data_IF_671653424698
#
_entry.id   IF_671653424698
#
_cell.length_a   1.000
_cell.length_b   1.000
_cell.length_c   1.000
_cell.angle_alpha   90.00
_cell.angle_beta   90.00
_cell.angle_gamma   90.00
#
_symmetry.space_group_name_H-M   'P 1'
#
loop_
_entity.id
_entity.type
_entity.pdbx_description
1 polymer ?
#
# COMPACT_ATOMS: atom_id res chain seq x y z
N UNK A 1 -17.42 14.20 4.68
CA UNK A 1 -17.30 13.01 5.55
C UNK A 1 -15.80 12.78 6.35
N UNK A 2 -16.17 12.32 7.29
CA UNK A 2 -15.41 12.52 8.28
C UNK A 2 -14.23 11.43 8.59
N UNK A 3 -12.52 11.59 8.20
CA UNK A 3 -11.59 10.23 8.19
C UNK A 3 -12.11 9.32 9.46
N UNK A 4 -12.98 8.08 8.93
CA UNK A 4 -12.50 7.44 10.46
C UNK A 4 -11.28 7.27 11.04
N UNK A 5 -10.98 7.07 11.74
CA UNK A 5 -9.39 7.08 12.30
C UNK A 5 -9.77 5.83 13.12
N UNK A 6 -8.55 4.96 13.42
CA UNK A 6 -8.33 4.37 14.26
C UNK A 6 -6.96 4.09 15.23
N UNK A 7 -7.00 4.38 16.10
CA UNK A 7 -5.74 4.54 17.23
C UNK A 7 -4.62 3.63 16.98
N UNK A 8 -3.70 4.40 16.91
CA UNK A 8 -2.11 3.24 16.90
C UNK A 8 -2.28 1.93 17.74
N UNK A 9 -2.84 2.27 19.19
CA UNK A 9 -2.95 1.31 20.44
C UNK A 9 -3.78 0.45 20.28
N UNK A 10 -5.14 0.46 19.16
CA UNK A 10 -5.98 -0.86 19.25
C UNK A 10 -5.04 -1.52 17.98
N UNK A 11 -4.49 -0.85 17.36
CA UNK A 11 -4.02 -1.49 16.13
C UNK A 11 -3.10 -2.69 16.63
N UNK A 12 -1.86 -1.93 17.72
CA UNK A 12 -0.65 -2.52 18.28
C UNK A 12 -1.47 -3.98 18.92
N UNK A 13 -2.43 -3.67 19.84
CA UNK A 13 -2.65 -4.28 20.48
C UNK A 13 -3.64 -5.52 19.81
N UNK A 14 -4.47 -5.44 18.67
CA UNK A 14 -5.13 -6.33 17.59
C UNK A 14 -4.13 -7.22 16.99
N UNK A 15 -3.20 -6.56 16.33
CA UNK A 15 -2.10 -7.51 15.59
C UNK A 15 -0.64 -7.64 15.99
N UNK A 16 -0.76 -7.62 17.46
CA UNK A 16 0.02 -7.64 18.30
C UNK A 16 1.57 -7.10 17.29
N UNK A 17 1.73 -6.29 17.43
CA UNK A 17 2.51 -5.73 17.00
C UNK A 17 3.03 -4.61 17.27
N UNK A 18 4.46 -3.72 17.44
CA UNK A 18 4.71 -2.27 18.12
C UNK A 18 4.82 -1.62 17.64
N UNK A 19 4.27 -0.78 18.29
CA UNK A 19 4.26 1.39 17.82
C UNK A 19 5.31 1.82 16.95
N UNK A 20 6.31 1.30 17.16
CA UNK A 20 7.85 1.45 16.57
C UNK A 20 7.93 0.85 15.45
N UNK A 21 7.03 -0.28 15.10
CA UNK A 21 7.44 -1.10 13.92
C UNK A 21 6.30 0.44 12.79
N UNK A 22 5.18 0.52 13.39
CA UNK A 22 4.32 1.22 12.64
C UNK A 22 4.54 2.89 12.64
N UNK A 23 5.06 3.64 13.19
CA UNK A 23 6.09 4.67 12.76
C UNK A 23 7.28 4.27 11.80
N UNK A 24 7.89 2.88 11.70
CA UNK A 24 8.73 2.92 11.05
C UNK A 24 8.80 2.92 9.23
N UNK A 25 7.30 2.02 9.34
CA UNK A 25 6.57 2.50 8.18
C UNK A 25 6.34 3.94 7.56
N UNK A 26 5.86 4.70 8.62
CA UNK A 26 5.57 5.94 8.12
C UNK A 26 6.87 6.62 8.11
N UNK A 27 7.91 6.25 8.48
CA UNK A 27 9.09 7.31 8.37
C UNK A 27 9.87 6.25 7.11
N UNK A 28 9.32 5.27 6.79
CA UNK A 28 9.57 4.97 5.02
C UNK A 28 8.93 5.01 4.10
N UNK A 29 7.72 5.67 4.30
CA UNK A 29 6.37 6.25 3.57
C UNK A 29 5.74 5.24 3.34
N UNK A 30 5.73 4.04 4.02
CA UNK A 30 4.83 2.76 3.09
C UNK A 30 3.28 3.45 3.61
N UNK A 31 3.73 3.73 4.87
CA UNK A 31 1.90 4.49 5.86
C UNK A 31 1.60 5.64 5.87
N UNK A 32 0.51 6.30 5.90
CA UNK A 32 -0.08 7.65 6.88
C UNK A 32 -0.68 7.38 7.74
N UNK A 33 0.21 7.85 9.18
CA UNK A 33 -0.69 8.50 10.02
C UNK A 33 -0.85 9.71 10.30
N UNK A 34 -1.97 9.77 11.11
CA UNK A 34 -2.42 11.27 11.21
C UNK A 34 -2.91 11.46 13.10
N UNK A 35 -2.46 12.96 13.70
CA UNK A 35 -2.54 13.14 15.34
C UNK A 35 -4.41 13.28 15.26
N UNK A 36 -5.16 13.03 16.10
CA UNK A 36 -6.33 13.61 16.81
C UNK A 36 -6.06 13.71 18.29
N UNK A 37 -6.48 14.89 18.78
CA UNK A 37 -6.81 14.71 20.37
C UNK A 37 -5.12 14.81 20.85
N UNK A 38 -4.43 14.67 20.50
CA UNK A 38 -2.64 14.17 20.71
C UNK A 38 -2.67 12.46 21.15
N UNK A 39 -3.17 12.08 20.25
CA UNK A 39 -2.91 10.18 20.14
C UNK A 39 -3.12 10.54 18.10
N UNK A 40 -1.83 9.39 17.69
CA UNK A 40 -1.36 9.23 16.57
C UNK A 40 -2.62 7.87 15.94
N UNK A 41 -3.42 8.24 14.97
CA UNK A 41 -4.54 7.36 14.55
C UNK A 41 -4.13 7.04 13.07
N UNK A 42 -4.58 6.06 12.91
CA UNK A 42 -4.01 5.35 10.96
C UNK A 42 -5.70 5.71 10.38
N UNK A 43 -5.55 6.40 9.30
CA UNK A 43 -7.15 6.21 8.43
C UNK A 43 -7.28 4.86 8.19
N UNK A 44 -8.82 4.92 8.14
CA UNK A 44 -9.37 3.34 7.42
C UNK A 44 -8.79 3.09 6.64
N UNK A 45 -8.38 4.17 5.44
CA UNK A 45 -7.92 3.35 3.95
C UNK A 45 -6.88 3.06 3.91
N UNK A 46 -6.13 3.26 4.82
CA UNK A 46 -4.41 2.75 5.37
C UNK A 46 -4.46 1.70 5.81
N UNK A 47 -5.49 1.03 6.76
CA UNK A 47 -5.91 0.19 7.40
C UNK A 47 -5.54 -1.03 6.21
N UNK A 48 -6.03 -1.52 4.89
CA UNK A 48 -5.72 -2.70 4.02
C UNK A 48 -4.06 -2.66 3.72
N UNK A 49 -3.31 -1.40 3.54
CA UNK A 49 -2.17 -1.47 3.31
C UNK A 49 -1.14 -1.78 4.21
N UNK A 50 -1.33 -1.12 5.72
CA UNK A 50 -0.58 -1.92 7.08
C UNK A 50 -0.53 -3.34 7.13
N UNK A 51 -2.14 -3.62 7.14
CA UNK A 51 -2.18 -5.35 6.98
C UNK A 51 -1.22 -6.08 6.04
N UNK A 52 -1.27 -5.24 4.62
CA UNK A 52 -0.55 -6.32 3.57
C UNK A 52 1.14 -6.37 4.39
N UNK A 53 1.50 -5.17 4.65
CA UNK A 53 3.33 -5.23 5.44
C UNK A 53 3.09 -6.26 6.50
N UNK A 54 2.23 -6.07 7.39
CA UNK A 54 2.05 -6.67 8.61
C UNK A 54 2.52 -8.22 8.07
N UNK A 55 1.80 -9.05 6.80
CA UNK A 55 1.63 -9.76 6.50
C UNK A 55 2.82 -10.46 6.13
N UNK A 56 3.45 -9.54 5.13
CA UNK A 56 4.91 -9.94 4.93
C UNK A 56 6.20 -9.87 6.42
N UNK A 57 5.71 -8.61 6.88
CA UNK A 57 6.61 -8.72 8.56
C UNK A 57 6.37 -10.20 9.05
N UNK A 58 5.20 -10.59 9.53
CA UNK A 58 4.79 -11.78 10.24
C UNK A 58 4.94 -13.26 9.70
N UNK A 59 4.41 -13.15 8.32
CA UNK A 59 4.25 -14.61 7.36
C UNK A 59 5.22 -14.90 6.81
N UNK A 60 5.92 -14.02 6.59
CA UNK A 60 7.14 -14.24 5.62
C UNK A 60 8.60 -13.68 6.08
N UNK A 61 8.47 -13.19 7.52
CA UNK A 61 9.67 -13.21 8.01
C UNK A 61 9.95 -11.59 7.31
N UNK A 62 9.98 -11.24 6.59
CA UNK A 62 10.36 -9.64 5.72
C UNK A 62 10.86 -8.61 6.62
N UNK A 63 12.21 -8.45 7.16
CA UNK A 63 12.80 -7.36 7.45
C UNK A 63 12.15 -6.02 7.24
N UNK A 64 12.29 -4.65 7.73
CA UNK A 64 11.53 -3.66 7.02
C UNK A 64 12.51 -3.16 5.89
N UNK A 65 13.50 -3.10 5.86
CA UNK A 65 14.06 -2.84 4.65
C UNK A 65 13.77 -3.82 2.98
N UNK A 66 13.10 -5.07 3.53
CA UNK A 66 13.07 -6.04 2.80
C UNK A 66 11.73 -5.58 1.96
N UNK A 67 10.62 -4.87 3.56
CA UNK A 67 9.15 -4.69 3.14
C UNK A 67 8.85 -3.37 2.05
N UNK A 68 10.34 -2.54 2.46
CA UNK A 68 10.37 -1.36 1.34
C UNK A 68 10.55 -1.66 0.65
N UNK A 69 11.80 -2.58 -0.11
CA UNK A 69 12.61 -3.15 -1.69
C UNK A 69 11.08 -3.89 -1.91
N UNK A 70 10.46 -4.77 -1.43
CA UNK A 70 9.25 -5.12 -2.24
C UNK A 70 7.99 -4.17 -2.54
N UNK A 71 7.52 -3.36 -1.28
CA UNK A 71 6.81 -2.15 -2.00
C UNK A 71 7.28 -1.28 -3.17
N UNK A 72 8.56 -1.07 -3.20
CA UNK A 72 9.20 -0.58 -4.35
C UNK A 72 9.01 -1.61 -5.52
N UNK A 73 9.41 -2.22 -5.73
CA UNK A 73 9.20 -3.55 -7.02
C UNK A 73 7.93 -3.41 -7.26
N UNK A 74 6.77 -3.84 -6.40
CA UNK A 74 5.14 -3.94 -6.56
C UNK A 74 5.59 -2.62 -7.46
N UNK A 75 5.57 -1.46 -7.01
CA UNK A 75 5.09 -0.88 -7.63
C UNK A 75 5.52 -0.23 -9.09
N UNK A 76 6.96 -0.97 -9.08
CA UNK A 76 7.36 -1.00 -10.58
C UNK A 76 6.70 -1.73 -11.24
N UNK A 77 6.10 -3.14 -10.93
CA UNK A 77 5.92 -4.18 -11.76
C UNK A 77 4.20 -3.22 -11.97
N UNK A 78 3.32 -3.04 -10.88
CA UNK A 78 2.15 -2.06 -11.79
C UNK A 78 2.42 -1.06 -12.81
N UNK A 79 3.03 0.06 -12.62
CA UNK A 79 4.00 0.84 -13.72
C UNK A 79 3.65 0.16 -14.96
N UNK A 80 4.86 -0.85 -15.08
CA UNK A 80 4.74 -1.58 -16.23
C UNK A 80 3.66 -2.56 -16.50
N UNK A 81 2.60 -2.83 -15.97
CA UNK A 81 1.51 -3.64 -16.24
C UNK A 81 0.74 -2.35 -16.35
N UNK A 82 0.53 -1.19 -16.53
CA UNK A 82 -0.38 -0.32 -17.10
C UNK A 82 0.10 -0.01 -17.94
N UNK A 83 1.17 0.65 -18.40
CA UNK A 83 1.91 0.73 -19.82
C UNK A 83 1.97 -0.45 -20.50
N UNK A 84 1.70 -1.75 -20.57
CA UNK A 84 1.27 -3.17 -21.16
C UNK A 84 0.07 -2.51 -21.74
N UNK A 85 -1.17 -2.43 -20.65
CA UNK A 85 -2.13 -2.00 -21.25
C UNK A 85 -2.53 -1.24 -21.87
N UNK A 86 -1.99 -0.01 -21.82
CA UNK A 86 -2.21 1.19 -22.71
C UNK A 86 -1.84 1.05 -23.66
N UNK A 87 -0.95 0.01 -24.13
CA UNK A 87 -0.04 -0.09 -25.20
C UNK A 87 -1.21 -1.71 -25.86
N UNK A 88 -1.74 -2.45 -25.00
CA UNK A 88 -2.81 -3.43 -25.72
C UNK A 88 -3.90 -2.74 -26.51
N UNK A 89 -4.26 -1.65 -25.21
CA UNK A 89 -5.77 -0.69 -25.37
C UNK A 89 -5.49 -0.35 -27.13
N UNK A 90 -4.69 0.62 -26.86
CA UNK A 90 -4.00 1.44 -28.69
C UNK A 90 -3.85 0.79 -29.73
N UNK A 91 -3.08 -0.32 -29.53
CA UNK A 91 -2.97 -1.83 -30.67
C UNK A 91 -4.39 -2.11 -30.84
N UNK A 92 -5.13 -2.78 -30.32
CA UNK A 92 -6.71 -3.16 -30.20
C UNK A 92 -7.58 -1.97 -31.16
N UNK A 93 -7.52 -0.70 -30.70
CA UNK A 93 -8.16 0.21 -31.25
C UNK A 93 -7.73 0.59 -32.54
N UNK A 94 -6.13 0.51 -33.15
CA UNK A 94 -5.96 0.32 -34.60
C UNK A 94 -6.73 -0.58 -34.95
N UNK A 95 -6.24 -1.98 -34.58
CA UNK A 95 -6.97 -3.03 -35.20
C UNK A 95 -8.44 -3.05 -35.74
N UNK A 96 -8.78 -2.77 -34.60
CA UNK A 96 -10.40 -1.90 -35.20
C UNK A 96 -10.84 -1.65 -36.19
N UNK A 97 -10.51 -0.01 -36.67
CA UNK A 97 -10.41 1.13 -37.31
C UNK A 97 -9.58 0.45 -39.08
N UNK A 98 -8.59 -0.73 -39.01
CA UNK A 98 -8.27 -1.46 -39.90
C UNK A 98 -9.02 -2.65 -40.35
N UNK A 99 -10.01 -2.94 -39.53
CA UNK A 99 -11.10 -3.79 -39.97
C UNK A 99 -12.58 -3.70 -41.23
N UNK A 100 -12.33 -1.72 -41.14
CA UNK A 100 -13.92 -1.19 -41.86
C UNK A 100 -13.75 -1.07 -42.85
N UNK A 101 -12.44 -0.97 -43.75
CA UNK A 101 -11.93 -0.89 -45.16
C UNK A 101 -12.13 -2.24 -45.51
#
# INVERSE_FOLDING_TARGET
MGANLIPLEDICAYHHVEINFIQSLEDFGLIHTTVKKQSRCLPVDELTKLEQYLRLAQDLEINLEGIHAVSHLLNQVQQMHEEITALQNELNYYKQLNQHH
#
